data_IF_330065109449
#
_entry.id   IF_330065109449
#
_cell.length_a   1.000
_cell.length_b   1.000
_cell.length_c   1.000
_cell.angle_alpha   90.00
_cell.angle_beta   90.00
_cell.angle_gamma   90.00
#
_symmetry.space_group_name_H-M   'P 1'
#
loop_
_entity.id
_entity.type
_entity.pdbx_description
1 polymer ?
#
# COMPACT_ATOMS: atom_id res chain seq x y z
N UNK A 1 44.29 30.15 59.40
CA UNK A 1 43.87 29.25 58.96
C UNK A 1 43.01 29.53 57.86
N UNK A 2 43.67 29.43 56.41
CA UNK A 2 42.26 29.85 55.88
C UNK A 2 41.38 28.34 55.19
N UNK A 3 40.18 28.20 54.66
CA UNK A 3 39.76 27.45 54.51
C UNK A 3 39.56 27.27 52.77
N UNK A 4 39.76 26.94 51.73
CA UNK A 4 39.30 26.87 50.52
C UNK A 4 38.23 25.97 50.20
N UNK A 5 37.19 26.25 49.53
CA UNK A 5 36.19 25.57 49.25
C UNK A 5 36.30 25.54 48.11
N UNK A 6 36.28 23.90 47.17
CA UNK A 6 36.54 23.53 46.06
C UNK A 6 35.11 24.17 45.49
N UNK A 7 34.77 24.29 44.49
CA UNK A 7 33.18 24.52 43.72
C UNK A 7 33.62 23.71 42.73
N UNK A 8 32.75 22.19 42.92
CA UNK A 8 32.68 21.55 41.54
C UNK A 8 31.59 21.86 40.75
N UNK A 9 32.05 22.58 39.47
CA UNK A 9 30.86 22.88 38.58
C UNK A 9 30.72 21.43 37.63
N UNK A 10 29.46 20.96 37.70
CA UNK A 10 28.80 19.68 37.29
C UNK A 10 28.44 20.10 35.83
N UNK A 11 28.86 20.37 34.70
CA UNK A 11 28.69 20.35 33.31
C UNK A 11 27.65 19.76 32.84
N UNK A 12 26.48 19.69 32.86
CA UNK A 12 25.41 18.53 32.42
C UNK A 12 25.70 18.28 30.97
N UNK A 13 25.76 17.37 30.19
CA UNK A 13 26.14 17.14 28.79
C UNK A 13 24.32 17.09 28.75
N UNK A 14 24.23 17.63 28.05
CA UNK A 14 22.77 17.30 27.22
C UNK A 14 22.74 17.08 25.87
N UNK A 15 22.88 15.41 26.08
CA UNK A 15 22.84 15.33 24.27
C UNK A 15 21.58 15.32 23.80
N UNK A 16 21.85 16.39 22.88
CA UNK A 16 21.39 16.76 21.46
C UNK A 16 20.93 14.86 20.95
N UNK A 17 20.18 14.19 21.01
CA UNK A 17 19.18 12.80 20.60
C UNK A 17 18.74 13.61 19.13
N UNK A 18 19.83 13.92 18.10
CA UNK A 18 19.10 13.73 16.42
C UNK A 18 18.20 12.57 16.29
N UNK A 19 17.21 13.26 16.13
CA UNK A 19 15.94 11.99 15.73
C UNK A 19 16.35 12.21 14.08
N UNK A 20 17.12 11.20 13.36
CA UNK A 20 17.05 11.63 12.20
C UNK A 20 15.94 10.87 11.92
N UNK A 21 14.71 11.94 11.31
CA UNK A 21 13.31 11.88 11.05
C UNK A 21 13.70 10.69 9.66
N UNK A 22 12.95 9.84 9.21
CA UNK A 22 13.26 8.87 7.74
C UNK A 22 12.32 10.02 7.17
N UNK A 23 13.28 10.87 5.79
CA UNK A 23 12.61 11.78 5.19
C UNK A 23 11.48 10.68 4.61
N UNK A 24 10.01 11.70 4.66
CA UNK A 24 8.52 11.35 4.23
C UNK A 24 8.79 11.16 2.53
N UNK A 25 8.20 9.75 2.12
CA UNK A 25 8.02 9.86 0.64
C UNK A 25 6.90 10.91 -0.53
N UNK A 26 8.06 11.17 -1.05
CA UNK A 26 7.27 12.77 -1.44
C UNK A 26 6.45 12.19 -2.32
N UNK A 27 4.90 12.85 -2.11
CA UNK A 27 3.92 12.43 -2.33
C UNK A 27 3.21 14.09 -3.12
N UNK A 28 3.23 14.22 -4.41
CA UNK A 28 2.02 15.22 -4.81
C UNK A 28 0.81 14.85 -4.53
N UNK A 29 0.07 16.18 -3.96
CA UNK A 29 -1.25 16.43 -3.27
C UNK A 29 -2.06 15.18 -4.54
N UNK A 30 -2.00 15.51 -5.49
CA UNK A 30 -3.18 14.62 -6.35
C UNK A 30 -2.55 13.22 -6.29
N UNK A 31 -2.07 12.45 -5.63
CA UNK A 31 -1.58 11.51 -5.49
C UNK A 31 -1.86 10.65 -4.01
N UNK A 32 -2.58 11.95 -3.31
CA UNK A 32 -2.97 11.79 -2.33
C UNK A 32 -4.31 11.37 -2.01
N UNK A 33 -4.21 9.57 -1.31
CA UNK A 33 -5.66 9.15 -1.54
C UNK A 33 -6.73 9.59 -0.34
N UNK A 34 -8.20 10.34 -1.11
CA UNK A 34 -8.59 10.70 -0.45
C UNK A 34 -9.65 9.80 0.47
N UNK A 35 -9.54 9.56 1.13
CA UNK A 35 -10.44 8.67 1.91
C UNK A 35 -11.46 9.04 2.90
N UNK A 36 -12.35 10.11 2.64
CA UNK A 36 -13.50 10.56 2.96
C UNK A 36 -14.47 10.05 4.10
N UNK A 37 -14.40 8.41 3.41
CA UNK A 37 -15.21 7.81 4.29
C UNK A 37 -14.54 5.92 3.99
N UNK A 38 -14.30 5.63 4.92
CA UNK A 38 -14.21 4.34 5.28
C UNK A 38 -14.35 4.05 6.70
N UNK A 39 -15.71 3.60 6.63
CA UNK A 39 -17.03 3.61 7.57
C UNK A 39 -16.99 2.22 8.33
N UNK A 40 -16.95 1.13 7.70
CA UNK A 40 -16.26 -0.19 7.93
C UNK A 40 -14.90 -0.43 9.35
N UNK A 41 -13.88 0.21 8.65
CA UNK A 41 -12.56 0.46 8.66
C UNK A 41 -12.99 1.15 10.24
N UNK A 42 -13.30 2.50 10.57
CA UNK A 42 -13.83 3.51 11.40
C UNK A 42 -14.51 2.41 12.88
N UNK A 43 -15.59 1.73 12.37
CA UNK A 43 -16.11 1.03 13.37
C UNK A 43 -14.78 -0.26 13.59
N UNK A 44 -14.23 -0.71 13.02
CA UNK A 44 -13.50 -1.96 13.35
C UNK A 44 -12.79 -1.43 14.25
N UNK A 45 -12.15 -0.06 14.22
CA UNK A 45 -10.69 0.79 14.97
C UNK A 45 -11.56 0.53 16.60
N UNK A 46 -13.03 1.50 16.12
CA UNK A 46 -13.79 1.77 17.36
C UNK A 46 -14.00 0.10 18.31
N UNK A 47 -13.88 -0.77 17.34
CA UNK A 47 -14.10 -2.07 18.17
C UNK A 47 -12.46 -2.59 18.84
N UNK A 48 -11.67 -2.32 18.08
CA UNK A 48 -9.96 -2.54 18.71
C UNK A 48 -9.71 -3.59 17.95
N UNK A 49 -10.18 -3.95 16.74
CA UNK A 49 -9.83 -5.12 16.02
C UNK A 49 -9.73 -4.73 14.15
N UNK A 50 -8.90 -4.32 13.28
CA UNK A 50 -8.80 -4.27 12.55
C UNK A 50 -8.60 -5.47 11.09
N UNK A 51 -9.29 -5.75 10.48
CA UNK A 51 -8.67 -7.23 9.93
C UNK A 51 -8.87 -6.59 8.40
N UNK A 52 -8.00 -6.46 7.65
CA UNK A 52 -7.24 -6.08 6.17
C UNK A 52 -7.48 -7.30 5.39
N UNK A 53 -7.74 -7.01 4.06
CA UNK A 53 -7.44 -7.90 3.37
C UNK A 53 -6.92 -6.96 2.26
N UNK A 54 -5.83 -7.94 1.56
CA UNK A 54 -4.76 -7.51 1.17
C UNK A 54 -4.72 -8.42 -0.70
N UNK A 55 -4.99 -7.78 -1.74
CA UNK A 55 -5.94 -8.40 -2.54
C UNK A 55 -4.75 -7.99 -4.32
N UNK A 56 -4.17 -8.82 -4.89
CA UNK A 56 -3.61 -8.79 -6.00
C UNK A 56 -2.44 -9.99 -6.46
N UNK A 57 -1.68 -9.46 -7.26
CA UNK A 57 -0.39 -10.18 -8.06
C UNK A 57 0.83 -10.23 -7.28
N UNK A 58 1.77 -10.59 -8.12
CA UNK A 58 3.77 -11.14 -7.71
C UNK A 58 3.81 -9.43 -7.00
N UNK A 59 3.61 -8.26 -7.50
CA UNK A 59 3.57 -7.00 -6.47
C UNK A 59 3.41 -7.01 -5.35
N UNK A 60 2.19 -7.36 -4.63
CA UNK A 60 1.46 -7.78 -3.27
C UNK A 60 2.46 -8.69 -2.41
N UNK A 61 2.70 -9.52 -3.32
CA UNK A 61 4.43 -10.86 -2.60
C UNK A 61 5.58 -10.25 -2.14
N UNK A 62 5.68 -9.43 -2.93
CA UNK A 62 6.92 -8.88 -3.30
C UNK A 62 8.15 -10.12 -3.70
N UNK A 63 9.64 -9.19 -4.07
CA UNK A 63 10.70 -10.05 -4.47
C UNK A 63 10.70 -11.35 -3.39
N UNK A 64 11.31 -12.79 -3.67
CA UNK A 64 11.78 -13.49 -1.93
C UNK A 64 13.19 -12.88 -1.71
N UNK A 65 13.79 -12.25 -2.73
CA UNK A 65 14.77 -11.37 -2.58
C UNK A 65 15.13 -10.58 -1.40
N UNK A 66 13.91 -10.16 -1.35
CA UNK A 66 13.41 -8.46 -0.18
C UNK A 66 13.19 -9.23 0.83
N UNK A 67 12.76 -10.24 0.83
CA UNK A 67 11.90 -10.83 2.69
C UNK A 67 10.84 -9.99 2.87
N UNK A 68 9.90 -11.13 3.43
CA UNK A 68 8.29 -11.20 3.36
C UNK A 68 8.06 -9.78 4.65
N UNK A 69 9.02 -9.90 5.22
CA UNK A 69 9.12 -8.33 5.74
C UNK A 69 8.53 -6.97 5.73
N UNK A 70 9.80 -7.18 4.45
CA UNK A 70 9.19 -5.53 3.56
C UNK A 70 8.52 -5.53 2.08
N UNK A 71 7.46 -6.61 2.58
CA UNK A 71 6.51 -6.46 1.60
C UNK A 71 5.52 -5.24 2.02
N UNK A 72 4.77 -4.62 0.73
CA UNK A 72 3.70 -3.65 1.53
C UNK A 72 3.08 -3.85 2.68
N UNK A 73 2.21 -5.04 2.73
CA UNK A 73 1.20 -5.18 3.58
C UNK A 73 1.85 -5.54 5.00
N UNK A 74 3.33 -6.56 5.11
CA UNK A 74 3.64 -6.41 6.03
C UNK A 74 4.21 -5.07 6.87
N UNK A 75 4.84 -3.66 6.19
CA UNK A 75 5.19 -2.89 6.12
C UNK A 75 3.34 -1.97 7.00
N UNK A 76 2.48 -2.26 6.06
CA UNK A 76 1.88 -1.03 6.31
C UNK A 76 0.79 -1.94 7.76
N UNK A 77 1.10 -3.34 8.12
CA UNK A 77 0.35 -3.41 9.61
C UNK A 77 1.49 -3.00 10.52
N UNK A 78 2.72 -3.34 10.45
CA UNK A 78 3.71 -2.11 11.49
C UNK A 78 3.38 -1.22 11.40
N UNK A 79 3.15 -0.21 10.36
CA UNK A 79 2.85 1.18 10.53
C UNK A 79 1.42 1.51 11.49
N UNK A 80 0.41 0.66 10.87
CA UNK A 80 -0.82 0.66 11.18
C UNK A 80 -1.13 0.78 12.86
N UNK A 81 0.02 -0.67 13.33
CA UNK A 81 -0.32 -0.82 14.21
C UNK A 81 0.38 0.19 15.43
N UNK A 82 1.83 0.97 14.53
CA UNK A 82 1.92 1.91 15.31
C UNK A 82 1.36 3.15 15.47
N UNK A 83 0.69 3.80 14.39
CA UNK A 83 -0.25 4.84 14.68
C UNK A 83 -1.48 4.34 15.46
N UNK A 84 -2.15 3.19 15.48
CA UNK A 84 -2.84 3.15 16.39
C UNK A 84 -2.83 1.87 17.42
N UNK A 85 -2.36 2.73 18.73
CA UNK A 85 -2.26 1.83 19.36
C UNK A 85 -3.42 1.35 20.38
N UNK A 86 -3.53 -0.40 20.81
CA UNK A 86 -4.24 -0.42 21.25
C UNK A 86 -5.63 -1.41 20.60
N UNK A 87 -5.31 -1.15 19.03
CA UNK A 87 -6.30 -2.09 18.11
C UNK A 87 -5.05 -3.11 17.62
N UNK A 88 -5.55 -4.35 17.50
CA UNK A 88 -5.22 -5.79 16.79
C UNK A 88 -5.36 -5.40 15.41
N UNK A 89 -3.98 -5.14 14.93
CA UNK A 89 -4.00 -5.43 13.03
C UNK A 89 -4.41 -6.84 12.67
N UNK A 90 -5.07 -7.45 11.92
CA UNK A 90 -4.99 -8.49 10.92
C UNK A 90 -4.61 -8.49 9.62
N UNK A 91 -3.84 -8.32 9.30
CA UNK A 91 -3.60 -8.37 7.76
C UNK A 91 -3.74 -9.97 7.35
N UNK A 92 -4.28 -10.34 6.05
CA UNK A 92 -4.79 -11.24 5.59
C UNK A 92 -4.05 -10.88 4.03
N UNK A 93 -3.58 -11.81 3.34
CA UNK A 93 -2.50 -11.80 1.87
C UNK A 93 -3.50 -12.37 0.71
N UNK A 94 -4.65 -11.99 0.17
CA UNK A 94 -4.99 -12.94 -0.96
C UNK A 94 -4.06 -12.57 -2.68
N UNK A 95 -2.62 -13.09 -2.82
CA UNK A 95 -1.99 -12.62 -3.93
C UNK A 95 -1.52 -13.97 -4.44
N UNK A 96 -2.18 -14.06 -5.95
CA UNK A 96 -1.75 -14.86 -6.83
C UNK A 96 -1.10 -14.43 -8.09
N UNK A 97 0.26 -14.79 -8.58
CA UNK A 97 0.70 -13.81 -9.90
C UNK A 97 0.28 -14.92 -10.60
N UNK A 98 -0.46 -13.80 -11.93
CA UNK A 98 -0.69 -14.21 -13.19
C UNK A 98 -2.36 -14.86 -13.22
N UNK A 99 -2.98 -14.31 -11.88
CA UNK A 99 -4.08 -15.10 -12.29
C UNK A 99 -4.92 -14.36 -12.85
N UNK A 100 -5.68 -14.82 -13.27
CA UNK A 100 -7.41 -14.89 -14.15
C UNK A 100 -8.16 -13.93 -13.46
N UNK A 101 -9.41 -13.40 -13.95
CA UNK A 101 -10.41 -12.22 -13.34
C UNK A 101 -11.34 -13.93 -12.76
N UNK A 102 -11.73 -14.92 -13.21
CA UNK A 102 -12.22 -16.31 -13.04
C UNK A 102 -11.96 -16.37 -11.47
N UNK A 103 -10.77 -16.69 -11.63
CA UNK A 103 -9.96 -17.24 -10.72
C UNK A 103 -9.72 -16.57 -9.84
N UNK A 104 -9.93 -15.17 -9.52
CA UNK A 104 -10.08 -13.95 -8.87
C UNK A 104 -10.90 -14.21 -7.94
N UNK A 105 -12.30 -14.25 -8.79
CA UNK A 105 -14.13 -14.48 -8.03
C UNK A 105 -14.28 -15.29 -7.42
N UNK A 106 -13.66 -16.66 -7.67
CA UNK A 106 -13.88 -17.54 -6.72
C UNK A 106 -13.24 -17.49 -5.35
N UNK A 107 -12.10 -17.43 -5.73
CA UNK A 107 -11.44 -17.12 -4.26
C UNK A 107 -10.99 -15.70 -3.30
N UNK A 108 -11.76 -14.90 -4.09
CA UNK A 108 -12.19 -13.94 -3.28
C UNK A 108 -13.38 -13.82 -2.39
N UNK A 109 -14.69 -14.73 -3.06
CA UNK A 109 -15.65 -14.21 -2.27
C UNK A 109 -15.47 -15.68 -0.87
N UNK A 110 -14.70 -16.67 -1.37
CA UNK A 110 -14.49 -17.75 -0.41
C UNK A 110 -13.69 -16.68 1.08
N UNK A 111 -12.42 -16.03 0.61
CA UNK A 111 -11.66 -14.62 1.56
C UNK A 111 -12.79 -14.50 2.50
N UNK A 112 -13.17 -13.54 1.42
CA UNK A 112 -14.64 -12.36 1.91
C UNK A 112 -15.16 -13.17 3.12
N UNK A 113 -15.50 -14.45 3.00
CA UNK A 113 -16.45 -15.21 3.95
C UNK A 113 -16.17 -15.87 4.81
N UNK A 114 -14.74 -16.08 5.06
CA UNK A 114 -13.73 -16.70 5.76
C UNK A 114 -13.69 -15.49 6.76
N UNK A 115 -12.76 -14.10 6.40
CA UNK A 115 -11.85 -13.27 7.35
C UNK A 115 -12.96 -12.26 7.92
N UNK A 116 -14.10 -11.98 6.97
CA UNK A 116 -14.98 -10.81 7.37
C UNK A 116 -13.92 -9.43 7.19
N UNK A 117 -13.51 -8.86 6.25
CA UNK A 117 -12.31 -7.90 6.90
C UNK A 117 -13.09 -6.63 6.17
N UNK A 118 -12.70 -5.36 7.55
CA UNK A 118 -13.33 -4.17 7.47
C UNK A 118 -13.11 -3.65 6.31
N UNK A 119 -11.90 -3.77 5.85
CA UNK A 119 -11.02 -3.06 4.38
C UNK A 119 -10.69 -4.21 3.36
N UNK A 120 -10.45 -3.59 2.26
CA UNK A 120 -10.07 -4.35 1.10
C UNK A 120 -9.19 -3.26 0.97
N UNK A 121 -7.72 -3.52 0.35
CA UNK A 121 -6.69 -3.19 -0.08
C UNK A 121 -6.55 -3.83 -1.65
N UNK A 122 -7.00 -3.02 -2.97
CA UNK A 122 -6.88 -4.40 -4.02
C UNK A 122 -5.47 -3.54 -5.13
N UNK A 123 -4.46 -3.96 -5.31
CA UNK A 123 -3.88 -3.78 -6.29
C UNK A 123 -4.44 -4.28 -8.05
N UNK A 124 -4.81 -3.83 -8.91
CA UNK A 124 -5.84 -4.28 -10.07
C UNK A 124 -4.47 -3.77 -11.09
N UNK A 125 -4.92 -4.49 -12.17
CA UNK A 125 -4.26 -4.24 -13.90
C UNK A 125 -3.40 -5.08 -13.85
N UNK A 126 -1.49 -5.32 -12.99
CA UNK A 126 -0.82 -6.05 -13.68
C UNK A 126 -0.90 -7.35 -14.04
N UNK A 127 -1.53 -8.25 -13.20
CA UNK A 127 -1.85 -9.46 -14.20
C UNK A 127 -2.80 -9.69 -15.58
N UNK A 128 -3.40 -8.58 -15.86
CA UNK A 128 -4.39 -8.78 -16.97
C UNK A 128 -3.13 -8.45 -17.70
N UNK A 129 -2.60 -7.14 -17.47
CA UNK A 129 -2.32 -6.52 -18.80
C UNK A 129 -0.35 -7.35 -19.00
N UNK A 130 -0.02 -8.34 -18.04
CA UNK A 130 1.12 -8.91 -18.54
C UNK A 130 0.32 -10.25 -18.90
N UNK A 131 -0.99 -10.66 -19.23
CA UNK A 131 -1.16 -11.39 -19.78
C UNK A 131 -1.75 -10.88 -21.33
N UNK A 132 -1.72 -9.78 -22.14
CA UNK A 132 -2.92 -8.94 -22.52
C UNK A 132 -4.03 -9.36 -22.93
N UNK A 133 -4.74 -9.66 -21.39
CA UNK A 133 -6.07 -10.07 -21.54
C UNK A 133 -7.21 -8.75 -22.43
N UNK A 134 -8.15 -9.16 -23.34
CA UNK A 134 -9.09 -8.42 -23.30
C UNK A 134 -9.75 -7.51 -22.25
N UNK A 135 -9.77 -5.96 -22.79
CA UNK A 135 -10.46 -4.53 -22.02
C UNK A 135 -11.41 -4.64 -21.24
N UNK A 136 -12.39 -5.15 -22.03
CA UNK A 136 -14.02 -5.06 -21.39
C UNK A 136 -13.99 -6.53 -21.32
N UNK A 137 -13.14 -7.91 -21.01
CA UNK A 137 -13.25 -9.02 -20.01
C UNK A 137 -12.41 -8.27 -18.39
N UNK A 138 -11.96 -7.61 -18.82
CA UNK A 138 -10.83 -7.16 -17.31
C UNK A 138 -11.80 -6.09 -16.68
N UNK A 139 -12.65 -5.09 -17.75
CA UNK A 139 -13.35 -4.02 -16.63
C UNK A 139 -14.44 -4.49 -16.36
N UNK A 140 -14.65 -5.80 -16.53
CA UNK A 140 -16.08 -6.83 -16.41
C UNK A 140 -15.81 -7.06 -14.93
N UNK A 141 -14.64 -7.97 -15.05
CA UNK A 141 -13.98 -8.37 -13.52
C UNK A 141 -13.75 -7.79 -12.51
N UNK A 142 -13.12 -6.74 -13.22
CA UNK A 142 -13.05 -5.41 -11.91
C UNK A 142 -14.28 -5.25 -11.07
N UNK A 143 -15.06 -4.88 -12.28
CA UNK A 143 -16.68 -4.02 -11.99
C UNK A 143 -16.96 -5.11 -10.96
N UNK A 144 -17.18 -6.47 -11.28
CA UNK A 144 -17.88 -7.81 -10.85
C UNK A 144 -17.54 -7.56 -9.36
N UNK A 145 -15.99 -8.01 -9.01
CA UNK A 145 -14.93 -7.95 -7.65
C UNK A 145 -15.40 -6.47 -6.77
N UNK A 146 -15.02 -5.69 -7.15
CA UNK A 146 -15.88 -4.55 -6.89
C UNK A 146 -17.04 -4.49 -6.41
N UNK A 147 -17.96 -4.53 -6.85
CA UNK A 147 -19.43 -5.21 -6.30
C UNK A 147 -19.50 -5.81 -5.26
N UNK A 148 -18.95 -6.84 -5.32
CA UNK A 148 -18.58 -8.60 -3.92
C UNK A 148 -18.32 -7.55 -3.11
N UNK A 149 -16.68 -7.17 -3.27
CA UNK A 149 -16.18 -6.27 -1.90
C UNK A 149 -17.67 -5.54 -0.99
N UNK A 150 -18.53 -4.46 -1.93
CA UNK A 150 -18.89 -3.25 -1.58
C UNK A 150 -19.76 -4.65 -0.75
N UNK A 151 -20.70 -5.33 -1.52
CA UNK A 151 -22.20 -6.43 -1.12
C UNK A 151 -21.40 -7.08 0.74
N UNK A 152 -20.34 -7.44 0.38
CA UNK A 152 -19.90 -8.19 1.85
C UNK A 152 -19.52 -6.79 3.08
N UNK A 153 -20.02 -5.87 3.09
CA UNK A 153 -20.15 -4.66 3.28
C UNK A 153 -18.57 -3.71 4.15
N UNK A 154 -17.47 -4.37 3.38
CA UNK A 154 -16.00 -4.20 3.60
C UNK A 154 -15.77 -2.89 2.98
N UNK A 155 -14.97 -1.72 3.55
CA UNK A 155 -14.66 -0.62 2.76
C UNK A 155 -13.52 -1.31 1.65
N UNK A 156 -13.26 -0.44 0.46
CA UNK A 156 -12.46 -0.68 -0.18
C UNK A 156 -11.76 0.84 -0.84
N UNK A 157 -10.04 -0.08 -1.08
CA UNK A 157 -8.76 0.96 -1.89
C UNK A 157 -8.77 0.45 -2.85
N UNK A 158 -8.98 0.65 -3.75
CA UNK A 158 -8.12 0.65 -5.03
C UNK A 158 -6.61 1.28 -5.68
N UNK A 159 -6.20 0.39 -5.76
CA UNK A 159 -4.82 0.61 -6.09
C UNK A 159 -4.75 0.13 -8.15
N UNK A 160 -4.00 1.32 -8.67
CA UNK A 160 -3.87 1.21 -9.94
C UNK A 160 -2.31 0.21 -10.19
N UNK A 161 -2.06 -0.83 -11.46
CA UNK A 161 -0.63 -1.47 -10.95
C UNK A 161 0.26 -0.68 -11.54
N UNK A 162 1.47 -1.22 -11.12
CA UNK A 162 2.49 -0.68 -10.73
C UNK A 162 3.07 -0.13 -11.93
N UNK A 163 3.96 0.70 -12.47
CA UNK A 163 5.03 1.44 -13.39
C UNK A 163 6.70 0.91 -13.04
N UNK A 164 7.00 0.09 -13.94
CA UNK A 164 8.30 0.31 -14.71
C UNK A 164 8.55 0.05 -15.80
N UNK A 165 9.72 1.09 -15.90
CA UNK A 165 10.30 1.63 -17.31
C UNK A 165 10.47 0.74 -18.57
N UNK A 166 10.53 -0.65 -17.42
CA UNK A 166 11.31 -1.76 -18.66
C UNK A 166 10.11 -2.29 -18.93
N UNK A 167 9.40 -2.53 -17.96
CA UNK A 167 7.95 -3.06 -18.38
C UNK A 167 6.85 -2.28 -19.46
N UNK A 168 6.75 -1.38 -18.61
CA UNK A 168 6.06 0.08 -20.01
C UNK A 168 6.66 0.28 -21.45
N UNK A 169 7.56 -0.18 -21.71
CA UNK A 169 8.60 -0.25 -23.10
C UNK A 169 8.19 -1.64 -24.09
N UNK A 170 7.36 -2.43 -23.68
CA UNK A 170 7.04 -3.68 -23.78
C UNK A 170 5.35 -4.10 -24.03
N UNK A 171 4.53 -3.25 -23.10
CA UNK A 171 3.55 -3.44 -22.28
C UNK A 171 2.41 -2.54 -22.36
N UNK A 172 1.36 -2.52 -22.70
CA UNK A 172 0.06 -1.42 -22.67
C UNK A 172 -0.01 -1.36 -21.44
N UNK A 173 0.41 -0.92 -20.50
CA UNK A 173 -0.44 -0.52 -18.89
C UNK A 173 -1.05 0.52 -19.03
N UNK A 174 -1.35 2.00 -19.73
CA UNK A 174 -2.27 2.77 -19.74
C UNK A 174 -3.31 2.61 -19.52
N UNK A 175 -4.15 2.00 -20.69
CA UNK A 175 -5.80 1.46 -20.47
C UNK A 175 -6.12 0.42 -19.47
N UNK A 176 -5.33 -0.21 -18.98
CA UNK A 176 -5.53 -1.03 -17.74
C UNK A 176 -6.12 0.02 -16.57
N UNK A 177 -4.45 0.93 -16.35
CA UNK A 177 -4.71 1.58 -15.53
C UNK A 177 -6.05 2.88 -15.21
N UNK A 178 -6.57 3.04 -16.49
CA UNK A 178 -7.87 3.89 -17.15
C UNK A 178 -8.96 3.55 -16.36
N UNK A 179 -8.60 1.65 -16.91
CA UNK A 179 -9.83 1.11 -15.82
C UNK A 179 -10.27 0.55 -14.73
N UNK A 180 -9.19 0.53 -13.71
CA UNK A 180 -8.98 1.09 -12.35
C UNK A 180 -9.73 2.22 -11.93
N UNK A 181 -9.08 3.42 -12.60
CA UNK A 181 -9.59 4.51 -12.10
C UNK A 181 -11.00 4.58 -12.31
N UNK A 182 -11.78 4.74 -13.54
CA UNK A 182 -12.86 4.27 -13.94
C UNK A 182 -13.37 3.71 -13.08
N UNK A 183 -13.04 2.61 -12.47
CA UNK A 183 -14.12 1.19 -11.75
C UNK A 183 -14.01 2.19 -10.56
N UNK A 184 -13.11 2.89 -10.02
CA UNK A 184 -13.14 3.59 -8.86
C UNK A 184 -14.47 4.91 -8.69
N UNK A 185 -14.20 5.59 -9.64
CA UNK A 185 -14.94 6.38 -10.04
C UNK A 185 -16.56 6.33 -9.94
N UNK A 186 -16.74 5.11 -10.41
CA UNK A 186 -18.05 4.61 -10.67
C UNK A 186 -18.67 4.02 -9.19
N UNK A 187 -17.78 3.27 -8.41
CA UNK A 187 -18.10 2.76 -7.59
C UNK A 187 -17.91 3.41 -6.19
N UNK A 188 -17.62 5.06 -6.61
CA UNK A 188 -17.12 6.41 -5.32
C UNK A 188 -16.36 5.66 -4.61
N UNK A 189 -15.51 4.72 -4.46
CA UNK A 189 -14.00 4.20 -3.51
C UNK A 189 -12.84 4.75 -4.46
N UNK A 190 -11.94 5.16 -3.35
CA UNK A 190 -10.91 5.64 -3.20
C UNK A 190 -9.38 4.67 -4.08
N UNK A 191 -9.16 5.29 -4.85
CA UNK A 191 -7.58 5.03 -5.39
C UNK A 191 -6.80 5.12 -5.60
N UNK A 192 -5.78 5.01 -5.53
CA UNK A 192 -3.91 5.05 -5.44
C UNK A 192 -3.83 4.99 -6.83
N UNK A 193 -3.49 6.10 -7.22
CA UNK A 193 -2.86 5.82 -8.61
C UNK A 193 -1.80 5.36 -7.91
N UNK A 194 -1.31 4.52 -8.55
CA UNK A 194 0.14 3.79 -7.80
C UNK A 194 0.79 3.75 -9.28
N UNK A 195 0.91 3.63 -10.24
CA UNK A 195 1.09 3.73 -11.62
C UNK A 195 1.98 5.23 -11.36
N UNK A 196 1.20 6.17 -11.94
CA UNK A 196 1.50 7.89 -12.17
C UNK A 196 2.39 8.18 -10.78
N UNK A 197 2.14 7.66 -9.19
CA UNK A 197 3.42 8.12 -8.27
C UNK A 197 4.26 7.60 -8.29
N UNK A 198 4.60 5.93 -9.14
CA UNK A 198 5.57 5.46 -9.56
C UNK A 198 6.46 6.04 -10.68
N UNK A 199 5.62 6.45 -11.55
CA UNK A 199 6.12 7.14 -12.04
C UNK A 199 6.98 8.56 -11.59
N UNK A 200 6.26 9.16 -11.31
CA UNK A 200 6.83 10.67 -10.61
C UNK A 200 8.11 9.89 -9.68
N UNK A 201 8.16 9.36 -9.18
CA UNK A 201 9.03 8.71 -8.31
C UNK A 201 10.28 8.50 -9.27
N UNK A 202 10.12 7.99 -10.11
CA UNK A 202 11.22 7.28 -11.60
C UNK A 202 11.56 8.54 -12.07
N UNK A 203 10.81 9.93 -12.35
CA UNK A 203 11.06 10.57 -12.92
C UNK A 203 11.54 11.74 -12.49
N UNK A 204 11.55 11.82 -11.05
CA UNK A 204 12.25 12.56 -10.29
C UNK A 204 13.76 12.00 -8.96
N UNK A 205 14.00 10.98 -9.88
CA UNK A 205 15.04 9.99 -9.19
C UNK A 205 15.31 10.09 -8.29
N UNK A 206 13.88 9.81 -7.58
CA UNK A 206 13.88 9.50 -6.25
C UNK A 206 13.64 7.79 -5.92
N UNK A 207 13.39 6.78 -7.08
CA UNK A 207 13.60 5.51 -7.01
C UNK A 207 14.05 4.89 -8.54
N UNK A 208 15.16 4.30 -8.30
CA UNK A 208 15.38 3.94 -9.74
C UNK A 208 14.86 2.55 -9.82
N UNK A 209 13.44 2.47 -10.08
CA UNK A 209 13.11 1.50 -11.12
C UNK A 209 13.68 0.35 -12.16
N UNK A 210 14.48 1.38 -12.82
CA UNK A 210 15.25 0.57 -14.14
C UNK A 210 16.46 -0.14 -13.42
N UNK A 211 16.55 0.00 -11.83
CA UNK A 211 18.07 -0.18 -11.41
C UNK A 211 18.26 -2.42 -12.40
N UNK A 212 19.16 -2.48 -12.51
CA UNK A 212 19.97 -3.62 -13.08
C UNK A 212 20.88 -4.84 -11.77
N UNK A 213 21.45 -4.05 -11.29
CA UNK A 213 21.87 -4.80 -9.91
C UNK A 213 21.10 -5.41 -9.23
N UNK A 214 21.30 -6.70 -8.43
CA UNK A 214 20.48 -7.12 -8.02
C UNK A 214 20.25 -6.93 -6.55
N UNK A 215 21.35 -6.01 -5.44
CA UNK A 215 21.20 -5.52 -4.76
C UNK A 215 20.87 -4.24 -4.62
N UNK A 216 20.96 -3.20 -5.46
CA UNK A 216 19.96 -2.67 -5.46
C UNK A 216 18.64 -2.61 -6.15
N UNK A 217 18.02 -3.58 -6.40
CA UNK A 217 17.03 -3.82 -6.95
C UNK A 217 15.89 -4.21 -5.81
N UNK A 218 16.64 -4.76 -4.83
CA UNK A 218 16.09 -4.68 -3.40
C UNK A 218 16.10 -3.81 -2.70
N UNK A 219 17.17 -3.16 -2.63
CA UNK A 219 17.21 -1.77 -1.93
C UNK A 219 15.94 -0.71 -2.14
N UNK A 220 15.41 -0.99 -3.92
CA UNK A 220 14.82 0.04 -4.50
C UNK A 220 12.96 -0.66 -4.26
N UNK A 221 12.94 -1.87 -4.12
CA UNK A 221 11.99 -2.56 -3.86
C UNK A 221 11.70 -2.15 -2.30
N UNK A 222 12.58 -2.06 -1.64
CA UNK A 222 11.94 -2.12 -0.12
C UNK A 222 11.78 -0.96 0.36
N UNK A 223 12.33 0.16 -0.52
CA UNK A 223 12.01 1.44 -0.23
C UNK A 223 10.47 2.21 -1.12
N UNK A 224 10.17 1.22 -2.19
CA UNK A 224 9.14 1.28 -2.45
C UNK A 224 8.04 0.85 -1.88
N UNK A 225 7.99 -0.23 -1.03
CA UNK A 225 6.92 -0.81 -0.30
C UNK A 225 6.80 -0.14 0.90
N UNK A 226 7.95 0.33 1.29
CA UNK A 226 8.20 1.32 2.66
C UNK A 226 6.80 2.41 2.34
N UNK A 227 7.19 3.53 1.32
CA UNK A 227 6.63 4.22 0.90
C UNK A 227 4.89 3.87 0.14
N UNK A 228 4.49 2.41 -0.31
CA UNK A 228 3.39 2.24 -0.62
C UNK A 228 2.61 2.01 0.84
N UNK A 229 3.05 1.89 1.63
CA UNK A 229 2.63 1.37 3.38
C UNK A 229 2.36 3.15 3.75
N UNK A 230 3.39 3.57 4.02
CA UNK A 230 3.37 5.17 4.54
C UNK A 230 2.26 5.82 3.89
N UNK A 231 2.08 5.91 2.63
CA UNK A 231 0.95 6.67 1.80
C UNK A 231 -0.61 6.05 2.33
N UNK A 232 -0.33 4.32 2.48
CA UNK A 232 -2.01 3.85 2.81
C UNK A 232 -2.04 3.92 3.74
N UNK A 233 -1.24 3.51 5.22
CA UNK A 233 -1.07 4.03 6.57
C UNK A 233 -1.88 5.42 6.58
N UNK A 234 -1.29 6.55 5.99
CA UNK A 234 -1.99 7.88 6.25
C UNK A 234 -3.18 8.32 5.84
N UNK A 235 -3.86 7.51 4.79
CA UNK A 235 -5.07 7.37 4.05
C UNK A 235 -5.89 6.78 5.02
N UNK A 236 -5.22 5.52 5.75
CA UNK A 236 -6.27 4.84 6.39
C UNK A 236 -6.81 5.48 7.74
N UNK A 237 -5.75 6.49 8.48
CA UNK A 237 -5.68 6.94 9.82
C UNK A 237 -6.71 8.51 9.23
N UNK A 238 -5.93 9.42 8.65
CA UNK A 238 -7.20 10.36 7.99
C UNK A 238 -8.42 10.54 7.73
N UNK A 239 -8.79 8.74 7.59
CA UNK A 239 -10.20 8.53 6.64
C UNK A 239 -10.86 8.20 8.61
N UNK A 240 -10.19 7.89 9.41
CA UNK A 240 -11.23 7.41 10.78
C UNK A 240 -10.80 8.17 11.66
N UNK A 241 -10.14 9.93 11.26
CA UNK A 241 -10.15 10.87 12.72
C UNK A 241 -11.34 12.45 11.70
#
# INVERSE_FOLDING_TARGET
MRKWAILLLLAGLHGFGWTVQAASCPTPEEFVVAADALPATKAAIGRRALTILTLGGAATLGAPAQGTEYTYPSRLKARLAEALPGVTINMVVLAVPRQSGVDLDLKLSAELAATNPALVIWGAGASAAGRGDDLDTFIGSVTQAVGKIQSSGADLILMTLQYAPSVARVIDLPPYRSAVLQAGEMASVPVLDRYELMRFWSDTDFLDLDATAPETRVLVARKLYDCMAEILSKAIVDAVH
#
